data_IF_603678924397
#
_entry.id   IF_603678924397
#
_cell.length_a   1.000
_cell.length_b   1.000
_cell.length_c   1.000
_cell.angle_alpha   90.00
_cell.angle_beta   90.00
_cell.angle_gamma   90.00
#
_symmetry.space_group_name_H-M   'P 1'
#
loop_
_entity.id
_entity.type
_entity.pdbx_description
1 polymer ?
#
# COMPACT_ATOMS: atom_id res chain seq x y z
N UNK A 1 29.02 38.71 17.10
CA UNK A 1 27.74 38.94 16.58
C UNK A 1 27.60 38.63 15.30
N UNK A 2 26.96 37.67 15.02
CA UNK A 2 25.27 37.11 14.32
C UNK A 2 25.54 37.67 12.97
N UNK A 3 25.19 36.84 12.00
CA UNK A 3 24.23 35.39 12.43
C UNK A 3 24.18 34.83 10.95
N UNK A 4 24.21 33.19 11.01
CA UNK A 4 24.16 32.24 10.26
C UNK A 4 22.28 32.27 9.91
N UNK A 5 22.44 32.46 8.61
CA UNK A 5 21.12 32.93 8.19
C UNK A 5 20.69 31.70 7.65
N UNK A 6 19.95 30.64 9.02
CA UNK A 6 19.11 29.69 8.62
C UNK A 6 17.94 29.45 7.97
N UNK A 7 17.87 29.65 6.40
CA UNK A 7 17.15 29.17 5.59
C UNK A 7 16.83 27.66 5.04
N UNK A 8 16.05 27.60 6.13
CA UNK A 8 15.37 25.93 6.22
C UNK A 8 14.36 26.25 5.51
N UNK A 9 14.23 26.28 4.32
CA UNK A 9 13.46 26.09 3.47
C UNK A 9 12.87 25.32 3.11
N UNK A 10 12.65 24.32 4.33
CA UNK A 10 11.32 22.99 4.64
C UNK A 10 10.16 23.57 3.50
N UNK A 11 10.84 22.74 2.57
CA UNK A 11 9.09 23.29 1.25
C UNK A 11 8.45 22.06 2.02
N UNK A 12 7.07 22.41 2.91
CA UNK A 12 6.32 21.92 3.57
C UNK A 12 5.55 21.90 1.74
N UNK A 13 5.58 20.97 1.32
CA UNK A 13 4.63 20.65 -0.16
C UNK A 13 4.02 19.45 1.03
N UNK A 14 2.80 20.68 1.37
CA UNK A 14 1.46 20.59 2.21
C UNK A 14 0.65 19.29 1.06
N UNK A 15 0.99 17.76 1.15
CA UNK A 15 0.54 17.12 0.62
C UNK A 15 -0.85 16.87 1.25
N UNK A 16 -2.12 16.78 -0.14
CA UNK A 16 -3.44 16.70 0.10
C UNK A 16 -3.36 15.28 0.98
N UNK A 17 -3.58 15.71 2.37
CA UNK A 17 -3.96 14.35 3.42
C UNK A 17 -5.82 14.12 3.03
N UNK A 18 -5.99 12.81 3.01
CA UNK A 18 -7.35 12.49 2.67
C UNK A 18 -7.71 11.56 3.66
N UNK A 19 -9.11 11.25 3.99
CA UNK A 19 -9.21 10.11 4.84
C UNK A 19 -9.98 9.39 4.23
N UNK A 20 -9.14 7.58 4.10
CA UNK A 20 -9.81 6.47 4.10
C UNK A 20 -10.57 6.21 4.36
N UNK A 21 -11.88 6.02 3.18
CA UNK A 21 -13.24 6.10 3.36
C UNK A 21 -13.51 4.25 3.85
N UNK A 22 -12.54 3.47 3.82
CA UNK A 22 -12.83 2.14 4.54
C UNK A 22 -12.07 1.62 6.19
N UNK A 23 -10.72 2.35 6.07
CA UNK A 23 -10.37 2.03 7.69
C UNK A 23 -10.34 3.02 8.62
N UNK A 24 -10.69 4.45 7.82
CA UNK A 24 -10.67 5.99 8.49
C UNK A 24 -9.03 6.58 8.52
N UNK A 25 -8.27 5.44 7.89
CA UNK A 25 -6.77 5.98 8.18
C UNK A 25 -6.59 7.30 7.35
N UNK A 26 -5.49 8.49 7.39
CA UNK A 26 -5.27 9.17 6.68
C UNK A 26 -4.50 8.51 5.79
N UNK A 27 -4.27 9.11 4.76
CA UNK A 27 -3.51 9.00 3.17
C UNK A 27 -3.52 9.98 2.17
N UNK A 28 -2.21 9.94 1.99
CA UNK A 28 -2.16 10.60 1.16
C UNK A 28 -1.24 10.26 -0.41
N UNK A 29 -1.04 11.54 -1.21
CA UNK A 29 0.07 10.97 -2.29
C UNK A 29 1.08 10.15 -2.31
N UNK A 30 1.97 11.07 -1.03
CA UNK A 30 2.82 10.04 -0.63
C UNK A 30 2.95 8.81 -0.60
N UNK A 31 1.70 8.16 0.20
CA UNK A 31 1.61 6.87 0.57
C UNK A 31 1.56 5.89 -1.16
N UNK A 32 0.88 6.64 -2.22
CA UNK A 32 1.24 5.85 -3.75
C UNK A 32 2.57 5.63 -4.10
N UNK A 33 3.14 6.80 -3.78
CA UNK A 33 4.60 7.15 -4.52
C UNK A 33 5.54 5.54 -4.43
N UNK A 34 4.94 4.64 -3.45
CA UNK A 34 5.80 3.35 -3.14
C UNK A 34 4.94 2.35 -3.75
N UNK A 35 3.67 2.75 -4.26
CA UNK A 35 3.05 1.31 -5.09
C UNK A 35 2.48 1.54 -6.59
N UNK A 36 2.31 0.91 -7.52
CA UNK A 36 1.62 1.15 -8.78
C UNK A 36 0.00 1.72 -8.79
N UNK A 37 -0.31 1.91 -7.80
CA UNK A 37 -1.22 2.48 -7.41
C UNK A 37 -2.02 4.24 -7.14
N UNK A 38 -2.93 4.79 -7.79
CA UNK A 38 -2.96 5.97 -7.20
C UNK A 38 -4.15 6.52 -6.65
N UNK A 39 -3.75 7.59 -5.93
CA UNK A 39 -4.70 7.92 -4.55
C UNK A 39 -5.71 8.72 -5.31
N UNK A 40 -7.88 8.23 -5.67
CA UNK A 40 -8.71 8.72 -5.86
C UNK A 40 -9.26 9.95 -4.82
N UNK A 41 -9.30 10.65 -5.80
CA UNK A 41 -9.88 12.33 -4.62
C UNK A 41 -11.53 11.96 -4.29
N UNK A 42 -11.85 11.09 -5.13
CA UNK A 42 -13.61 11.12 -5.28
C UNK A 42 -13.99 10.09 -4.57
N UNK A 43 -12.81 9.30 -4.41
CA UNK A 43 -13.17 7.82 -3.07
C UNK A 43 -11.48 7.34 -2.45
N UNK A 44 -11.48 8.53 -1.30
CA UNK A 44 -9.82 8.27 -1.07
C UNK A 44 -9.88 6.78 0.09
N UNK A 45 -9.26 6.20 -0.80
CA UNK A 45 -8.55 4.74 -0.57
C UNK A 45 -7.29 4.55 -0.16
N UNK A 46 -6.53 4.30 1.23
CA UNK A 46 -5.17 3.94 1.57
C UNK A 46 -4.89 2.43 0.66
N UNK A 47 -3.89 2.49 0.23
CA UNK A 47 -3.10 1.62 -0.93
C UNK A 47 -3.29 0.49 -0.10
N UNK A 48 -3.37 0.12 1.10
CA UNK A 48 -3.54 -1.50 1.73
C UNK A 48 -4.97 -1.71 1.78
N UNK A 49 -6.37 -0.64 2.09
CA UNK A 49 -7.54 -0.77 1.70
C UNK A 49 -8.12 -1.34 -0.14
N UNK A 50 -7.13 -0.75 -1.01
CA UNK A 50 -6.99 -0.46 -1.95
C UNK A 50 -7.19 -2.34 -2.71
N UNK A 51 -5.60 -2.69 -2.52
CA UNK A 51 -4.96 -3.90 -2.45
C UNK A 51 -6.15 -4.95 -1.86
N UNK A 52 -6.23 -4.65 -0.63
CA UNK A 52 -7.06 -5.74 -0.02
C UNK A 52 -8.75 -5.83 -0.87
N UNK A 53 -9.20 -4.80 -1.65
CA UNK A 53 -10.43 -4.36 -2.41
C UNK A 53 -10.14 -5.36 -3.67
N UNK A 54 -8.86 -5.51 -4.34
CA UNK A 54 -8.77 -6.23 -5.05
C UNK A 54 -8.75 -7.50 -4.75
N UNK A 55 -7.78 -8.03 -3.77
CA UNK A 55 -7.48 -9.60 -3.42
C UNK A 55 -8.62 -10.41 -3.17
N UNK A 56 -9.46 -9.62 -2.05
CA UNK A 56 -10.86 -9.88 -1.74
C UNK A 56 -11.86 -10.50 -2.69
N UNK A 57 -11.59 -10.23 -4.22
CA UNK A 57 -12.46 -10.61 -5.03
C UNK A 57 -11.18 -11.38 -6.14
N UNK A 58 -10.05 -11.62 -5.51
CA UNK A 58 -9.46 -12.64 -6.18
C UNK A 58 -9.52 -14.15 -5.44
N UNK A 59 -9.33 -15.09 -6.23
CA UNK A 59 -9.25 -16.61 -5.92
C UNK A 59 -7.41 -16.94 -5.94
N UNK A 60 -7.08 -17.41 -4.82
CA UNK A 60 -5.43 -18.52 -5.46
C UNK A 60 -6.19 -19.60 -5.90
N UNK A 61 -4.73 -19.60 -7.18
CA UNK A 61 -4.69 -21.27 -7.79
C UNK A 61 -5.03 -22.55 -6.93
N UNK A 62 -5.13 -22.43 -5.69
CA UNK A 62 -5.38 -23.25 -5.19
C UNK A 62 -6.90 -23.40 -4.92
N UNK A 63 -7.81 -22.25 -5.56
CA UNK A 63 -8.99 -22.21 -5.20
C UNK A 63 -9.58 -21.71 -3.89
N UNK A 64 -8.67 -21.69 -2.72
CA UNK A 64 -9.23 -20.79 -1.55
C UNK A 64 -9.38 -18.89 -1.96
N UNK A 65 -9.73 -18.29 -1.11
CA UNK A 65 -9.63 -16.88 -1.17
C UNK A 65 -8.47 -16.27 -1.29
N UNK A 66 -8.02 -15.49 -2.15
CA UNK A 66 -6.84 -14.65 -1.74
C UNK A 66 -6.90 -13.77 -0.91
N UNK A 67 -5.56 -13.73 0.28
CA UNK A 67 -5.28 -12.78 1.27
C UNK A 67 -4.28 -11.71 1.11
N UNK A 68 -2.99 -12.54 0.11
CA UNK A 68 -2.36 -11.11 -0.44
C UNK A 68 -1.94 -11.08 -1.91
N UNK A 69 -0.94 -10.00 -2.49
CA UNK A 69 -0.91 -10.01 -3.45
C UNK A 69 0.45 -9.99 -3.73
N UNK A 70 0.99 -11.23 -4.35
CA UNK A 70 2.49 -11.11 -5.18
C UNK A 70 2.57 -10.52 -6.32
N UNK A 71 4.20 -10.75 -7.03
CA UNK A 71 4.42 -9.97 -7.76
C UNK A 71 3.88 -11.07 -9.05
N UNK A 72 3.61 -12.32 -8.88
CA UNK A 72 2.75 -13.14 -9.51
C UNK A 72 1.26 -13.42 -9.68
N UNK A 73 1.13 -12.79 -8.58
CA UNK A 73 -1.20 -12.60 -8.85
C UNK A 73 -1.53 -12.72 -7.18
N UNK A 74 -2.61 -13.40 -7.42
CA UNK A 74 -2.78 -13.45 -5.71
C UNK A 74 -2.68 -14.98 -5.11
N UNK A 75 -2.71 -15.16 -3.50
CA UNK A 75 -2.49 -15.69 -2.80
C UNK A 75 -3.06 -16.24 -1.51
N UNK A 76 -3.13 -17.20 -1.34
CA UNK A 76 -3.79 -17.18 0.19
C UNK A 76 -2.65 -17.38 1.30
N UNK A 77 -2.97 -16.85 2.15
CA UNK A 77 -2.05 -17.22 3.67
C UNK A 77 -0.82 -18.09 3.84
N UNK A 78 -1.16 -19.50 3.29
CA UNK A 78 -1.07 -20.38 3.00
C UNK A 78 -0.03 -20.93 2.21
N UNK A 79 -0.51 -20.26 0.77
CA UNK A 79 0.50 -20.46 0.02
C UNK A 79 1.51 -18.96 -0.23
N UNK A 80 0.98 -18.04 0.64
CA UNK A 80 2.01 -17.16 0.79
C UNK A 80 2.94 -17.30 1.37
N UNK A 81 2.79 -18.06 3.02
CA UNK A 81 3.89 -18.66 3.66
C UNK A 81 4.66 -19.71 2.68
N UNK A 82 4.52 -20.39 2.31
CA UNK A 82 5.16 -21.27 0.97
C UNK A 82 6.18 -20.56 0.50
N UNK A 83 5.52 -19.15 -0.27
CA UNK A 83 6.40 -18.19 -0.99
C UNK A 83 7.24 -17.92 -0.48
N UNK A 84 7.00 -17.08 0.74
CA UNK A 84 7.89 -16.49 1.48
C UNK A 84 9.03 -17.16 2.07
N UNK A 85 9.00 -18.39 2.46
CA UNK A 85 9.50 -19.50 3.46
C UNK A 85 11.02 -19.87 2.65
N UNK A 86 10.51 -19.94 1.03
CA UNK A 86 11.94 -19.57 0.30
C UNK A 86 12.89 -21.09 0.37
N UNK A 87 11.82 -22.42 0.94
CA UNK A 87 12.45 -23.80 1.00
C UNK A 87 11.38 -24.23 0.15
N UNK A 88 12.04 -24.44 -0.99
CA UNK A 88 12.37 -25.78 -2.30
C UNK A 88 12.98 -26.95 -0.89
N UNK A 89 12.25 -27.52 -0.30
CA UNK A 89 12.81 -29.19 0.00
C UNK A 89 13.31 -29.44 -1.33
N UNK A 90 14.13 -29.86 -1.98
CA UNK A 90 14.86 -31.05 -2.67
C UNK A 90 14.28 -32.33 -1.75
#
# INVERSE_FOLDING_TARGET
MSGIQMWDNGSDEEQEEFECLDCGCTTSEADFESVDDELNQQSPRCPGCQSLHRISRATCDCGEPATHEVESGFVCDDCHDHYVSGYIRD
#
